data_IF_756065188171
#
_entry.id   IF_756065188171
#
_cell.length_a   1.000
_cell.length_b   1.000
_cell.length_c   1.000
_cell.angle_alpha   90.00
_cell.angle_beta   90.00
_cell.angle_gamma   90.00
#
_symmetry.space_group_name_H-M   'P 1'
#
loop_
_entity.id
_entity.type
_entity.pdbx_description
1 polymer ?
#
# COMPACT_ATOMS: atom_id res chain seq x y z
N UNK A 1 12.31 15.30 5.83
CA UNK A 1 12.77 14.99 3.71
C UNK A 1 12.07 14.18 2.38
N UNK A 2 12.23 12.71 2.92
CA UNK A 2 11.51 12.25 1.72
C UNK A 2 10.02 11.48 2.59
N UNK A 3 10.43 11.01 3.69
CA UNK A 3 8.89 10.45 4.85
C UNK A 3 8.30 11.50 5.08
N UNK A 4 8.51 13.15 5.23
CA UNK A 4 7.73 14.08 5.39
C UNK A 4 6.96 14.44 3.94
N UNK A 5 7.73 14.01 2.65
CA UNK A 5 6.98 14.17 2.00
C UNK A 5 5.93 13.43 1.63
N UNK A 6 6.22 11.84 1.89
CA UNK A 6 5.45 11.12 2.04
C UNK A 6 4.13 10.90 2.57
N UNK A 7 4.32 11.37 3.96
CA UNK A 7 3.30 11.86 4.63
C UNK A 7 2.38 13.10 4.09
N UNK A 8 3.07 14.40 3.93
CA UNK A 8 2.34 15.29 3.31
C UNK A 8 1.45 14.92 2.24
N UNK A 9 1.89 13.93 1.35
CA UNK A 9 1.04 13.49 -0.36
C UNK A 9 0.12 12.87 0.37
N UNK A 10 0.37 12.14 1.48
CA UNK A 10 -1.10 11.49 2.04
C UNK A 10 -2.12 11.81 2.55
N UNK A 11 -2.13 12.92 3.39
CA UNK A 11 -2.53 13.79 3.96
C UNK A 11 -3.42 14.83 3.34
N UNK A 12 -3.03 15.29 1.97
CA UNK A 12 -3.81 15.94 0.98
C UNK A 12 -4.26 15.11 0.01
N UNK A 13 -4.28 14.04 0.18
CA UNK A 13 -4.70 12.09 -0.41
C UNK A 13 -4.52 13.06 -2.34
N UNK A 14 -2.70 13.26 -2.72
CA UNK A 14 -2.74 13.73 -3.65
C UNK A 14 -2.63 12.43 -4.63
N UNK A 15 -3.21 12.48 -5.43
CA UNK A 15 -3.25 11.40 -6.88
C UNK A 15 -2.21 11.87 -7.39
N UNK A 16 -1.45 10.06 -8.53
CA UNK A 16 -0.20 10.70 -9.34
C UNK A 16 1.01 11.22 -8.48
N UNK A 17 1.39 11.12 -7.15
CA UNK A 17 2.00 11.29 -6.48
C UNK A 17 3.29 10.73 -5.81
N UNK A 18 4.21 10.93 -5.49
CA UNK A 18 5.79 9.85 -5.03
C UNK A 18 4.99 8.87 -4.18
N UNK A 19 4.36 9.54 -2.94
CA UNK A 19 3.09 8.44 -2.25
C UNK A 19 2.29 7.29 -2.67
N UNK A 20 1.87 8.16 -3.44
CA UNK A 20 0.68 7.42 -4.50
C UNK A 20 1.20 6.20 -5.68
N UNK A 21 2.83 6.40 -6.10
CA UNK A 21 3.72 5.83 -6.77
C UNK A 21 4.04 4.48 -5.64
N UNK A 22 4.47 4.72 -4.75
CA UNK A 22 5.13 3.79 -3.69
C UNK A 22 4.12 3.04 -3.75
N UNK A 23 3.10 3.16 -3.00
CA UNK A 23 1.96 2.56 -1.94
C UNK A 23 1.40 1.13 -2.99
N UNK A 24 1.22 1.84 -4.72
CA UNK A 24 0.86 0.97 -5.29
C UNK A 24 1.98 -0.17 -5.90
N UNK A 25 3.22 0.58 -6.23
CA UNK A 25 4.13 -0.54 -6.14
C UNK A 25 4.54 -0.89 -5.44
N UNK A 26 4.81 -0.62 -3.87
CA UNK A 26 5.33 -1.66 -2.73
C UNK A 26 4.37 -3.00 -2.60
N UNK A 27 3.12 -2.74 -2.76
CA UNK A 27 1.72 -3.58 -2.49
C UNK A 27 2.32 -4.28 -3.50
N UNK A 28 1.81 -3.93 -5.27
CA UNK A 28 2.26 -4.81 -6.13
C UNK A 28 3.34 -6.08 -5.70
N UNK A 29 4.45 -5.46 -5.86
CA UNK A 29 6.01 -5.87 -5.70
C UNK A 29 6.23 -7.26 -4.44
N UNK A 30 5.76 -6.79 -3.08
CA UNK A 30 5.95 -7.68 -1.86
C UNK A 30 4.95 -8.75 -2.11
N UNK A 31 3.19 -8.61 -2.48
CA UNK A 31 2.30 -9.80 -2.65
C UNK A 31 2.68 -10.46 -3.63
N UNK A 32 3.29 -10.14 -5.20
CA UNK A 32 3.75 -10.87 -5.94
C UNK A 32 4.81 -11.88 -5.80
N UNK A 33 5.49 -11.29 -4.49
CA UNK A 33 6.76 -12.14 -4.04
C UNK A 33 6.23 -13.40 -3.71
N UNK A 34 4.92 -13.14 -2.79
CA UNK A 34 4.41 -14.44 -1.66
C UNK A 34 3.30 -15.10 -2.26
N UNK A 35 2.85 -14.70 -4.13
CA UNK A 35 2.43 -15.62 -4.49
C UNK A 35 1.16 -14.94 -5.40
N UNK A 36 0.66 -13.98 -4.79
CA UNK A 36 -0.78 -12.96 -5.30
C UNK A 36 -0.47 -12.83 -7.13
N UNK A 37 -1.84 -13.12 -7.64
CA UNK A 37 -2.17 -13.35 -9.00
C UNK A 37 -2.76 -11.85 -9.62
N UNK A 38 -3.00 -11.14 -8.62
CA UNK A 38 -3.24 -9.52 -8.59
C UNK A 38 -2.33 -8.79 -9.63
N UNK A 39 -2.81 -8.37 -10.85
CA UNK A 39 -2.10 -7.29 -11.53
C UNK A 39 -1.77 -6.44 -11.23
N UNK A 40 -0.41 -5.29 -11.70
CA UNK A 40 0.14 -3.95 -11.16
C UNK A 40 -1.70 -3.01 -11.68
N UNK A 41 -2.01 -2.92 -12.16
CA UNK A 41 -3.39 -2.71 -12.88
C UNK A 41 -4.31 -3.23 -11.56
N UNK A 42 -4.97 -3.83 -11.63
CA UNK A 42 -5.81 -4.46 -10.36
C UNK A 42 -5.18 -3.75 -9.13
N UNK A 43 -4.50 -4.09 -8.51
CA UNK A 43 -3.42 -3.14 -7.51
C UNK A 43 -3.77 -1.94 -7.56
N UNK A 44 -3.88 -1.37 -8.75
CA UNK A 44 -3.87 0.14 -8.65
C UNK A 44 -5.60 0.44 -8.92
N UNK A 45 -6.32 -0.07 -8.96
CA UNK A 45 -7.55 0.20 -9.24
C UNK A 45 -7.67 -0.28 -7.73
N UNK A 46 -7.80 -1.03 -6.88
CA UNK A 46 -7.85 -1.48 -5.98
C UNK A 46 -7.68 -0.28 -4.68
N UNK A 47 -6.50 0.46 -4.83
CA UNK A 47 -5.64 2.23 -4.35
C UNK A 47 -6.99 2.77 -4.93
N UNK A 48 -7.22 3.25 -6.06
CA UNK A 48 -7.39 4.14 -6.23
C UNK A 48 -9.25 4.36 -6.09
N UNK A 49 -9.99 3.25 -5.95
CA UNK A 49 -11.30 3.20 -6.28
C UNK A 49 -11.81 1.92 -5.43
N UNK A 50 -11.35 1.03 -5.18
CA UNK A 50 -11.82 -0.17 -4.15
C UNK A 50 -12.69 -0.96 -5.19
N UNK A 51 -11.56 -1.21 -6.44
CA UNK A 51 -12.50 -1.78 -7.13
C UNK A 51 -11.27 -2.96 -7.98
N UNK A 52 -11.77 -4.10 -8.41
CA UNK A 52 -11.46 -5.17 -9.49
C UNK A 52 -11.75 -5.03 -10.55
N UNK A 53 -11.07 -5.37 -11.02
CA UNK A 53 -11.44 -5.53 -12.66
C UNK A 53 -11.12 -6.85 -13.35
N UNK A 54 -12.05 -7.50 -13.46
CA UNK A 54 -12.07 -9.55 -14.00
C UNK A 54 -11.89 -10.51 -12.90
N UNK A 55 -11.22 -11.63 -12.98
CA UNK A 55 -10.80 -12.06 -11.91
C UNK A 55 -10.13 -11.86 -10.89
N UNK A 56 -9.79 -12.04 -9.62
CA UNK A 56 -8.99 -12.39 -8.76
C UNK A 56 -9.91 -12.77 -7.30
N UNK A 57 -8.54 -13.36 -6.50
CA UNK A 57 -8.63 -14.24 -5.39
C UNK A 57 -9.71 -13.26 -4.41
N UNK A 58 -10.32 -13.70 -3.50
CA UNK A 58 -10.73 -12.73 -2.98
C UNK A 58 -9.48 -12.30 -1.65
N UNK A 59 -8.80 -13.25 -1.19
CA UNK A 59 -7.84 -13.35 -0.36
C UNK A 59 -6.86 -12.40 -0.77
N UNK A 60 -6.05 -12.65 -2.10
CA UNK A 60 -5.31 -11.41 -2.46
C UNK A 60 -5.30 -10.15 -2.32
N UNK A 61 -6.91 -10.02 -2.70
CA UNK A 61 -7.76 -8.14 -2.36
C UNK A 61 -7.63 -8.02 -0.86
N UNK A 62 -8.08 -8.73 -0.26
CA UNK A 62 -7.58 -8.42 0.88
C UNK A 62 -6.41 -8.37 1.58
N UNK A 63 -5.56 -8.91 1.50
CA UNK A 63 -3.85 -9.02 1.37
C UNK A 63 -3.45 -7.73 1.30
N UNK A 64 -3.98 -6.99 -0.40
CA UNK A 64 -3.66 -5.65 -0.90
C UNK A 64 -4.16 -4.70 0.08
N UNK A 65 -5.24 -4.97 0.38
CA UNK A 65 -6.16 -4.15 1.02
C UNK A 65 -5.14 -3.32 2.24
N UNK A 66 -4.66 -4.79 3.00
CA UNK A 66 -4.69 -5.11 4.50
C UNK A 66 -2.71 -3.96 3.76
N UNK A 67 -2.45 -4.66 3.47
CA UNK A 67 -1.03 -3.88 2.57
C UNK A 67 -1.05 -2.57 2.79
N UNK A 68 -1.79 -1.79 2.14
CA UNK A 68 -2.08 -0.52 2.41
C UNK A 68 -2.10 0.22 3.39
N UNK A 69 -2.95 -0.25 4.47
CA UNK A 69 -3.06 -0.09 5.84
C UNK A 69 -1.39 -0.18 6.79
N UNK A 70 -0.94 -1.52 6.26
CA UNK A 70 0.30 -1.18 7.00
C UNK A 70 1.26 -0.69 6.88
N UNK A 71 1.54 -0.07 5.45
CA UNK A 71 2.40 0.68 5.09
C UNK A 71 2.38 2.44 5.57
N UNK A 72 1.07 2.67 5.65
CA UNK A 72 0.37 3.52 5.96
C UNK A 72 0.69 3.51 7.54
N UNK A 73 0.51 2.85 8.25
CA UNK A 73 1.07 2.57 9.58
C UNK A 73 2.83 2.43 10.15
N UNK A 74 3.54 2.09 9.42
CA UNK A 74 4.89 2.26 8.70
C UNK A 74 5.34 3.72 8.48
N UNK A 75 4.50 4.48 7.64
CA UNK A 75 4.76 5.72 7.46
C UNK A 75 4.65 6.40 8.40
N UNK A 76 3.68 6.05 9.16
CA UNK A 76 3.19 7.34 10.66
C UNK A 76 4.15 7.12 11.44
N UNK A 77 4.92 5.79 11.92
CA UNK A 77 6.02 5.75 13.06
C UNK A 77 7.57 5.72 12.58
N UNK A 78 7.26 6.13 11.35
CA UNK A 78 8.79 6.27 10.55
C UNK A 78 9.69 7.07 11.83
N UNK A 79 10.96 7.01 11.85
CA UNK A 79 11.69 7.49 12.97
C UNK A 79 12.11 7.12 14.38
N UNK A 80 10.52 6.39 15.04
CA UNK A 80 10.08 5.82 16.26
C UNK A 80 11.15 4.27 15.88
N UNK A 81 11.40 4.21 17.56
CA UNK A 81 11.75 2.48 17.69
C UNK A 81 11.25 1.44 17.18
N UNK A 82 11.37 0.50 16.89
CA UNK A 82 10.61 -0.93 17.01
C UNK A 82 10.90 -1.28 18.32
N UNK A 83 9.49 -1.76 18.18
CA UNK A 83 8.78 -2.87 19.44
C UNK A 83 8.04 -3.71 19.06
N UNK A 84 8.01 -4.50 20.14
CA UNK A 84 6.75 -5.71 19.81
C UNK A 84 5.43 -5.60 19.66
N UNK A 85 4.96 -4.44 19.87
CA UNK A 85 3.51 -3.49 19.63
C UNK A 85 3.47 -3.43 18.55
N UNK A 86 4.70 -2.37 17.98
CA UNK A 86 4.50 -1.69 16.80
C UNK A 86 4.48 -3.23 15.74
N UNK A 87 4.88 -4.42 16.00
CA UNK A 87 5.21 -5.38 14.71
C UNK A 87 3.89 -6.53 15.23
N UNK A 88 2.51 -6.05 15.61
CA UNK A 88 1.80 -6.77 16.21
C UNK A 88 0.47 -6.79 15.17
#
# INVERSE_FOLDING_TARGET
MFAETLQQQRLAKMKGGIYHLTQVQLAYNSNRIEGSQLTEEQTRYLYETRTVSGDALVDDVIETDNHFRAFDDMLTHVGQPITADTMK
#
